data_IF_567920426688
#
_entry.id   IF_567920426688
#
_cell.length_a   1.000
_cell.length_b   1.000
_cell.length_c   1.000
_cell.angle_alpha   90.00
_cell.angle_beta   90.00
_cell.angle_gamma   90.00
#
_symmetry.space_group_name_H-M   'P 1'
#
loop_
_entity.id
_entity.type
_entity.pdbx_description
1 polymer ?
#
# COMPACT_ATOMS: atom_id res chain seq x y z
N UNK A 1 -91.44 72.98 11.85
CA UNK A 1 -90.53 74.48 11.99
C UNK A 1 -89.07 74.35 11.31
N UNK A 2 -88.61 74.58 9.91
CA UNK A 2 -88.25 75.75 9.72
C UNK A 2 -86.85 75.44 9.83
N UNK A 3 -85.27 75.25 9.25
CA UNK A 3 -85.37 76.09 8.34
C UNK A 3 -84.02 75.81 7.72
N UNK A 4 -83.69 76.05 6.37
CA UNK A 4 -82.66 76.55 5.67
C UNK A 4 -81.43 76.06 5.55
N UNK A 5 -81.01 75.82 4.19
CA UNK A 5 -80.12 76.45 3.25
C UNK A 5 -78.65 76.67 3.79
N UNK A 6 -77.59 76.03 3.58
CA UNK A 6 -76.63 76.92 2.73
C UNK A 6 -75.56 76.34 2.06
N UNK A 7 -75.36 76.20 0.76
CA UNK A 7 -74.70 75.69 -0.27
C UNK A 7 -72.98 76.25 0.13
N UNK A 8 -72.58 75.32 0.02
CA UNK A 8 -70.98 76.02 0.02
C UNK A 8 -70.06 74.92 -0.93
N UNK A 9 -69.84 75.61 -1.78
CA UNK A 9 -68.73 74.76 -3.06
C UNK A 9 -67.45 74.68 -2.40
N UNK A 10 -67.07 73.82 -1.57
CA UNK A 10 -65.58 73.75 -2.26
C UNK A 10 -64.83 72.91 -2.93
N UNK A 11 -64.13 73.53 -3.86
CA UNK A 11 -63.55 72.61 -5.28
C UNK A 11 -62.32 71.99 -4.27
N UNK A 12 -62.57 70.89 -4.02
CA UNK A 12 -61.46 69.58 -3.64
C UNK A 12 -60.35 69.73 -4.97
N UNK A 13 -59.19 70.07 -4.76
CA UNK A 13 -58.60 69.90 -5.76
C UNK A 13 -57.49 68.75 -5.55
N UNK A 14 -57.93 67.82 -6.36
CA UNK A 14 -57.71 65.88 -6.38
C UNK A 14 -55.93 66.04 -6.74
N UNK A 15 -55.13 66.06 -5.49
CA UNK A 15 -54.04 66.04 -5.89
C UNK A 15 -54.11 64.70 -6.42
N UNK A 16 -53.76 64.17 -7.66
CA UNK A 16 -53.08 62.76 -7.88
C UNK A 16 -51.62 62.71 -7.29
N UNK A 17 -51.82 62.09 -6.24
CA UNK A 17 -50.42 61.48 -5.88
C UNK A 17 -50.32 60.36 -6.81
N UNK A 18 -49.10 60.46 -7.54
CA UNK A 18 -48.61 59.32 -8.57
C UNK A 18 -47.84 58.95 -7.92
N UNK A 19 -48.41 57.78 -7.42
CA UNK A 19 -47.07 56.85 -6.51
C UNK A 19 -46.49 55.88 -7.42
N UNK A 20 -45.23 56.13 -7.66
CA UNK A 20 -44.09 56.49 -8.72
C UNK A 20 -44.20 54.64 -8.11
N UNK A 21 -44.88 53.92 -8.92
CA UNK A 21 -43.98 52.22 -9.05
C UNK A 21 -42.64 52.25 -9.05
N UNK A 22 -42.01 52.32 -7.91
CA UNK A 22 -40.59 51.77 -8.08
C UNK A 22 -40.49 50.20 -8.57
N UNK A 23 -40.61 50.79 -10.34
CA UNK A 23 -40.18 48.97 -10.94
C UNK A 23 -39.14 48.35 -9.75
N UNK A 24 -39.36 47.50 -9.40
CA UNK A 24 -38.59 46.36 -8.66
C UNK A 24 -37.76 45.92 -9.59
N UNK A 25 -36.31 46.52 -10.02
CA UNK A 25 -35.38 46.12 -10.81
C UNK A 25 -35.33 44.70 -10.40
N UNK A 26 -35.70 43.82 -11.43
CA UNK A 26 -35.42 42.10 -10.95
C UNK A 26 -33.98 42.23 -10.88
N UNK A 27 -33.83 42.05 -9.29
CA UNK A 27 -32.96 41.50 -8.65
C UNK A 27 -32.21 40.55 -9.06
N UNK A 28 -31.09 40.61 -10.20
CA UNK A 28 -30.15 40.00 -10.99
C UNK A 28 -30.37 38.13 -9.74
N UNK A 29 -30.81 37.41 -10.49
CA UNK A 29 -30.59 36.20 -9.46
C UNK A 29 -28.70 36.26 -9.10
N UNK A 30 -28.80 35.74 -7.46
CA UNK A 30 -27.34 35.26 -7.24
C UNK A 30 -26.98 34.45 -7.88
N UNK A 31 -26.04 34.45 -8.75
CA UNK A 31 -25.43 33.26 -9.82
C UNK A 31 -25.36 31.71 -9.06
N UNK A 32 -25.68 30.39 -9.30
CA UNK A 32 -25.80 29.41 -9.08
C UNK A 32 -24.60 29.01 -7.92
N UNK A 33 -24.87 28.32 -7.09
CA UNK A 33 -23.35 27.59 -6.19
C UNK A 33 -22.74 27.30 -7.11
N UNK A 34 -21.20 27.48 -6.65
CA UNK A 34 -20.71 26.73 -8.00
C UNK A 34 -20.54 25.05 -7.94
N UNK A 35 -20.66 24.53 -8.41
CA UNK A 35 -21.09 22.74 -8.37
C UNK A 35 -19.80 22.46 -7.37
N UNK A 36 -20.80 20.75 -7.13
CA UNK A 36 -19.45 20.66 -5.74
C UNK A 36 -18.13 20.07 -6.65
N UNK A 37 -16.93 20.03 -5.79
CA UNK A 37 -15.38 19.81 -6.93
C UNK A 37 -15.91 18.37 -6.86
N UNK A 38 -15.64 17.83 -7.90
CA UNK A 38 -15.70 16.58 -8.69
C UNK A 38 -14.41 15.90 -8.08
N UNK A 39 -14.27 14.44 -7.48
CA UNK A 39 -13.64 13.86 -6.60
C UNK A 39 -12.58 13.28 -7.81
N UNK A 40 -11.56 13.61 -7.22
CA UNK A 40 -10.18 13.45 -8.14
C UNK A 40 -8.93 12.70 -7.40
N UNK A 41 -8.69 11.41 -8.13
CA UNK A 41 -7.08 10.54 -7.72
C UNK A 41 -6.02 11.29 -7.29
N UNK A 42 -6.28 12.52 -8.15
CA UNK A 42 -4.64 13.57 -8.11
C UNK A 42 -4.57 14.11 -6.86
N UNK A 43 -3.26 13.31 -6.42
CA UNK A 43 -2.20 14.36 -5.02
C UNK A 43 -1.80 13.41 -4.68
N UNK A 44 -0.93 13.59 -3.29
CA UNK A 44 -0.15 12.61 -2.27
C UNK A 44 -0.99 11.57 -1.68
N UNK A 45 -1.00 10.93 -1.04
CA UNK A 45 -1.34 9.72 0.02
C UNK A 45 -0.49 9.48 0.62
N UNK A 46 -0.89 9.17 2.39
CA UNK A 46 0.07 8.59 3.16
C UNK A 46 -1.07 7.39 3.54
N UNK A 47 -0.94 6.59 4.58
CA UNK A 47 -1.55 5.30 4.38
C UNK A 47 -1.14 4.00 5.59
N UNK A 48 -2.16 3.30 6.08
CA UNK A 48 -1.34 2.08 6.83
C UNK A 48 -2.12 0.97 6.41
N UNK A 49 -0.97 -0.11 6.23
CA UNK A 49 -2.13 -1.55 5.79
C UNK A 49 -1.82 -2.73 6.80
N UNK A 50 -2.71 -3.52 6.72
CA UNK A 50 -2.53 -4.64 7.28
C UNK A 50 -2.69 -6.07 6.82
N UNK A 51 -2.07 -7.03 7.03
CA UNK A 51 -2.46 -8.41 6.01
C UNK A 51 -1.23 -9.81 6.27
N UNK A 52 -1.69 -10.65 4.68
CA UNK A 52 -1.27 -11.79 5.33
C UNK A 52 0.05 -12.21 4.26
N UNK A 53 1.25 -12.57 4.65
CA UNK A 53 2.38 -12.95 3.65
C UNK A 53 2.83 -14.02 3.56
N UNK A 54 2.87 -14.68 2.45
CA UNK A 54 2.87 -15.90 1.95
C UNK A 54 4.69 -16.44 1.49
N UNK A 55 5.33 -17.00 2.14
CA UNK A 55 6.77 -17.28 1.39
C UNK A 55 6.96 -18.36 0.95
N UNK A 56 6.89 -18.61 0.41
CA UNK A 56 7.47 -20.14 -0.86
C UNK A 56 9.18 -19.66 -1.12
N UNK A 57 9.98 -20.88 -0.42
CA UNK A 57 11.34 -21.26 -1.14
C UNK A 57 11.43 -22.79 -0.88
N UNK A 58 12.44 -23.16 -2.23
CA UNK A 58 13.19 -24.54 -2.54
C UNK A 58 14.13 -24.16 -2.40
N UNK A 59 15.38 -24.69 -0.89
CA UNK A 59 16.45 -25.37 -0.72
C UNK A 59 16.75 -26.76 -1.15
N UNK A 60 18.27 -26.36 -2.47
CA UNK A 60 19.12 -27.29 -2.51
C UNK A 60 20.31 -27.46 -1.85
N UNK A 61 20.46 -28.44 -1.61
CA UNK A 61 21.79 -28.98 -0.71
C UNK A 61 22.78 -29.54 -2.02
N UNK A 62 24.20 -29.21 -1.69
CA UNK A 62 24.83 -29.19 -3.37
C UNK A 62 25.46 -30.57 -3.77
N UNK A 63 25.61 -31.37 -2.39
CA UNK A 63 26.62 -32.10 -1.49
C UNK A 63 25.95 -34.02 -2.09
N UNK A 64 24.68 -33.58 -1.50
CA UNK A 64 23.75 -34.74 -1.68
C UNK A 64 22.87 -34.61 -2.38
N UNK A 65 22.45 -33.32 -3.41
CA UNK A 65 21.63 -33.02 -4.85
C UNK A 65 20.12 -32.79 -3.77
N UNK A 66 20.26 -32.93 -2.15
CA UNK A 66 18.81 -32.85 -1.92
C UNK A 66 18.32 -31.77 -2.24
N UNK A 67 16.52 -31.88 -2.61
CA UNK A 67 16.12 -30.82 -2.20
C UNK A 67 14.95 -30.87 -1.04
N UNK A 68 14.81 -29.73 -0.69
CA UNK A 68 13.99 -29.19 0.56
C UNK A 68 12.74 -28.57 0.26
N UNK A 69 11.54 -28.91 0.17
CA UNK A 69 10.74 -27.39 -0.53
C UNK A 69 10.41 -27.17 1.53
N UNK A 70 10.45 -25.83 1.47
CA UNK A 70 9.77 -25.38 2.78
C UNK A 70 8.89 -24.22 2.22
N UNK A 71 7.72 -25.12 1.78
CA UNK A 71 6.54 -24.53 1.40
C UNK A 71 5.44 -24.68 2.52
N UNK A 72 6.10 -23.27 4.03
CA UNK A 72 5.35 -23.42 4.87
C UNK A 72 3.79 -22.50 4.97
N UNK A 73 2.63 -23.38 4.11
CA UNK A 73 1.66 -22.59 4.40
C UNK A 73 1.18 -21.95 5.14
N UNK A 74 1.98 -21.79 6.42
CA UNK A 74 1.67 -20.84 7.61
C UNK A 74 1.96 -19.30 7.09
N UNK A 75 0.74 -18.61 6.79
CA UNK A 75 0.78 -17.30 6.42
C UNK A 75 0.99 -16.30 7.64
N UNK A 76 2.23 -15.19 7.67
CA UNK A 76 2.66 -14.20 8.59
C UNK A 76 1.60 -13.07 8.84
N UNK A 77 1.23 -12.68 9.59
CA UNK A 77 0.70 -10.83 10.20
C UNK A 77 1.83 -9.99 9.87
N UNK A 78 1.43 -9.08 8.20
CA UNK A 78 1.98 -8.34 8.18
C UNK A 78 1.36 -7.17 8.45
N UNK A 79 1.92 -5.27 8.43
CA UNK A 79 1.21 -4.42 8.81
C UNK A 79 2.88 -3.61 8.98
N UNK A 80 1.82 -2.09 8.14
CA UNK A 80 2.78 -1.42 7.95
C UNK A 80 2.37 -0.31 7.38
N UNK A 81 3.06 0.92 6.48
CA UNK A 81 2.71 2.00 6.15
C UNK A 81 2.93 2.10 4.23
N UNK A 82 2.56 3.70 3.68
CA UNK A 82 2.35 3.65 2.76
C UNK A 82 2.64 5.26 2.26
N UNK A 83 3.44 5.51 1.23
CA UNK A 83 2.89 6.69 1.15
C UNK A 83 3.28 6.79 -0.54
N UNK A 84 2.61 7.75 -1.27
CA UNK A 84 2.35 8.01 -2.98
C UNK A 84 1.90 8.67 -3.32
N UNK A 85 1.53 9.08 -4.84
CA UNK A 85 1.26 10.22 -5.12
C UNK A 85 0.78 9.92 -6.47
N UNK A 86 -0.62 9.93 -7.05
CA UNK A 86 -1.17 9.83 -8.39
C UNK A 86 -1.16 10.92 -8.86
N UNK A 87 -1.86 10.67 -9.94
CA UNK A 87 -1.97 11.91 -11.50
C UNK A 87 -2.93 11.33 -12.50
N UNK A 88 -4.22 11.92 -11.87
CA UNK A 88 -5.23 11.71 -13.23
C UNK A 88 -5.50 12.39 -14.52
N UNK A 89 -5.51 11.06 -15.49
CA UNK A 89 -5.74 11.96 -16.86
C UNK A 89 -7.12 11.11 -17.33
N UNK A 90 -8.32 12.03 -17.21
CA UNK A 90 -10.09 11.75 -17.67
C UNK A 90 -10.42 10.44 -16.89
N UNK A 91 -9.84 9.26 -16.86
CA UNK A 91 -10.31 8.17 -15.89
C UNK A 91 -9.10 7.15 -15.86
N UNK A 92 -7.92 7.58 -16.39
CA UNK A 92 -6.68 6.48 -16.50
C UNK A 92 -6.29 7.54 -15.10
N UNK A 93 -5.09 6.63 -14.08
CA UNK A 93 -4.39 6.82 -13.10
C UNK A 93 -3.13 6.75 -13.21
N UNK A 94 -2.25 7.37 -12.93
CA UNK A 94 -0.56 6.61 -13.01
C UNK A 94 -0.40 7.20 -12.03
N UNK A 95 0.60 6.59 -11.50
CA UNK A 95 1.33 6.85 -9.43
C UNK A 95 3.09 6.20 -9.69
N UNK A 96 3.01 6.58 -8.12
CA UNK A 96 4.02 5.31 -7.57
C UNK A 96 3.81 5.73 -6.13
N UNK A 97 4.28 4.21 -5.46
CA UNK A 97 3.96 4.05 -4.37
C UNK A 97 5.23 3.50 -3.27
N UNK A 98 5.67 3.74 -2.41
CA UNK A 98 6.44 3.12 -1.59
C UNK A 98 5.45 2.38 -0.26
N UNK A 99 6.27 1.23 -0.13
CA UNK A 99 5.22 0.31 1.25
C UNK A 99 6.07 0.17 2.24
N UNK A 100 6.03 -0.30 3.47
CA UNK A 100 7.23 -0.34 4.30
C UNK A 100 6.19 -1.40 5.42
N UNK A 101 6.55 -2.42 5.30
CA UNK A 101 5.79 -3.51 5.98
C UNK A 101 6.32 -4.23 7.63
N UNK A 102 6.33 -4.50 8.19
CA UNK A 102 7.07 -5.46 9.00
C UNK A 102 6.02 -6.36 9.35
N UNK A 103 7.22 -7.88 9.22
CA UNK A 103 6.24 -8.90 9.03
C UNK A 103 6.42 -9.94 10.74
N UNK A 104 5.33 -10.53 10.93
CA UNK A 104 5.05 -11.12 12.29
C UNK A 104 6.78 -12.35 12.50
N UNK A 105 6.79 -12.40 13.37
CA UNK A 105 7.70 -13.48 13.69
C UNK A 105 6.79 -15.34 13.43
N UNK A 106 7.72 -15.62 12.83
CA UNK A 106 6.80 -17.22 12.55
C UNK A 106 8.00 -18.43 12.74
N UNK A 107 8.54 -19.01 14.15
CA UNK A 107 9.63 -19.65 14.66
C UNK A 107 9.22 -21.16 14.22
N UNK A 108 8.79 -21.65 12.59
CA UNK A 108 8.77 -22.51 12.10
C UNK A 108 9.22 -22.89 11.30
N UNK A 109 10.14 -22.32 10.60
CA UNK A 109 11.17 -22.52 9.78
C UNK A 109 12.51 -22.97 9.93
N UNK A 110 12.20 -24.08 10.43
CA UNK A 110 13.17 -25.41 10.96
C UNK A 110 13.40 -26.39 9.39
N UNK A 111 14.72 -25.79 8.73
CA UNK A 111 14.95 -27.33 7.80
C UNK A 111 15.90 -28.04 8.52
N UNK A 112 15.92 -29.20 8.78
CA UNK A 112 16.74 -30.51 9.40
C UNK A 112 17.34 -31.47 7.97
N UNK A 113 18.77 -31.21 8.22
CA UNK A 113 19.49 -32.14 7.09
C UNK A 113 20.13 -32.86 7.35
N UNK A 114 19.72 -34.24 7.70
CA UNK A 114 20.92 -35.06 8.31
C UNK A 114 22.29 -35.14 7.27
N UNK A 115 23.07 -35.35 7.50
CA UNK A 115 24.75 -34.77 7.09
C UNK A 115 25.54 -36.75 7.64
N UNK A 116 26.81 -37.05 7.48
CA UNK A 116 27.20 -38.17 7.80
C UNK A 116 27.78 -38.20 9.12
N UNK A 117 28.40 -36.09 9.89
CA UNK A 117 28.50 -35.42 10.82
C UNK A 117 27.19 -35.58 11.45
N UNK A 118 25.94 -35.18 11.49
CA UNK A 118 25.37 -35.42 12.50
C UNK A 118 24.00 -35.19 11.63
N UNK A 119 22.90 -34.25 12.50
CA UNK A 119 21.60 -33.86 12.03
C UNK A 119 21.98 -31.87 12.02
N UNK A 120 21.92 -31.41 10.62
CA UNK A 120 22.05 -29.92 10.97
C UNK A 120 20.61 -29.45 10.67
N UNK A 121 20.33 -29.30 11.61
CA UNK A 121 19.21 -27.60 11.39
C UNK A 121 19.26 -26.58 11.22
N UNK A 122 18.76 -25.90 10.39
CA UNK A 122 18.72 -24.34 9.42
C UNK A 122 17.83 -23.60 10.34
N UNK A 123 18.10 -22.83 11.21
CA UNK A 123 17.22 -22.14 11.66
C UNK A 123 16.92 -20.40 11.21
N UNK A 124 15.68 -20.10 10.24
CA UNK A 124 15.85 -18.95 10.18
C UNK A 124 14.75 -18.06 10.88
N UNK A 125 15.17 -17.30 11.81
CA UNK A 125 14.92 -16.32 12.97
C UNK A 125 14.83 -15.42 12.49
N UNK A 126 13.48 -14.53 12.53
CA UNK A 126 12.80 -13.87 11.66
C UNK A 126 12.09 -12.56 12.46
N UNK A 127 13.02 -11.58 12.76
CA UNK A 127 12.40 -10.18 12.40
C UNK A 127 12.23 -9.64 10.77
N UNK A 128 11.28 -10.10 10.37
CA UNK A 128 11.45 -9.70 8.45
C UNK A 128 11.13 -8.69 8.21
N UNK A 129 11.24 -7.33 7.94
CA UNK A 129 10.99 -6.28 7.05
C UNK A 129 10.40 -6.56 5.53
N UNK A 130 9.37 -6.14 4.83
CA UNK A 130 9.36 -6.18 3.35
C UNK A 130 9.13 -4.56 2.86
N UNK A 131 10.19 -3.98 2.29
CA UNK A 131 9.66 -2.58 1.62
C UNK A 131 9.68 -2.99 0.10
N UNK A 132 8.90 -2.42 -0.37
CA UNK A 132 8.32 -2.44 -1.83
C UNK A 132 8.06 -0.40 -2.88
N UNK A 133 9.01 -0.63 -3.59
CA UNK A 133 8.49 0.58 -4.81
C UNK A 133 8.00 0.00 -5.59
N UNK A 134 6.92 1.13 -6.55
CA UNK A 134 6.01 0.62 -7.27
C UNK A 134 5.63 1.46 -8.35
N UNK A 135 5.71 1.92 -9.68
CA UNK A 135 4.82 2.50 -10.16
C UNK A 135 3.60 1.82 -10.41
N UNK A 136 2.54 2.53 -10.15
CA UNK A 136 0.83 2.35 -10.63
C UNK A 136 0.33 2.83 -11.97
N UNK A 137 -0.41 1.71 -12.12
CA UNK A 137 -1.31 2.30 -13.42
C UNK A 137 -2.86 1.88 -13.15
N UNK A 138 -3.93 2.50 -13.50
CA UNK A 138 -5.13 2.19 -12.63
C UNK A 138 -6.37 3.09 -13.84
N UNK A 139 -7.52 2.44 -13.79
CA UNK A 139 -8.76 2.89 -14.04
C UNK A 139 -9.73 3.22 -13.28
N UNK A 140 -10.06 4.82 -13.10
CA UNK A 140 -10.95 5.45 -12.26
C UNK A 140 -12.40 5.43 -13.06
N UNK A 141 -13.28 5.19 -11.97
CA UNK A 141 -15.32 5.14 -12.33
C UNK A 141 -15.33 5.89 -11.08
N UNK A 142 -15.97 7.42 -10.94
CA UNK A 142 -16.18 7.69 -10.20
C UNK A 142 -14.88 7.41 -8.71
N UNK A 143 -15.38 6.91 -7.66
CA UNK A 143 -15.06 6.52 -6.73
C UNK A 143 -14.23 5.67 -6.27
N UNK A 144 -14.22 4.34 -7.76
CA UNK A 144 -13.02 3.48 -7.65
C UNK A 144 -12.19 3.23 -8.24
N UNK A 145 -10.90 2.91 -7.95
CA UNK A 145 -10.31 2.78 -8.79
C UNK A 145 -9.43 1.07 -8.52
N UNK A 146 -9.68 0.71 -9.59
CA UNK A 146 -8.84 -0.57 -10.00
C UNK A 146 -7.31 -0.02 -10.74
N UNK A 147 -6.18 -0.77 -10.38
CA UNK A 147 -5.44 -0.52 -10.52
C UNK A 147 -4.34 -1.78 -10.62
N UNK A 148 -3.55 -1.77 -11.31
CA UNK A 148 -1.92 -2.65 -11.33
C UNK A 148 -0.70 -1.64 -10.69
N UNK A 149 -0.06 -2.87 -10.30
CA UNK A 149 1.77 -2.04 -9.98
C UNK A 149 2.62 -2.93 -10.35
N UNK A 150 3.96 -2.35 -10.82
CA UNK A 150 5.12 -3.19 -11.40
C UNK A 150 6.20 -2.33 -10.36
N UNK A 151 7.18 -3.11 -9.85
CA UNK A 151 8.45 -2.38 -9.24
C UNK A 151 9.21 -3.29 -8.50
N UNK A 152 10.24 -2.88 -7.70
CA UNK A 152 10.84 -3.48 -6.73
C UNK A 152 10.83 -3.83 -5.60
N UNK A 153 11.22 -4.67 -4.93
CA UNK A 153 10.99 -4.92 -3.44
C UNK A 153 11.93 -5.84 -2.48
N UNK A 154 12.27 -5.35 -1.93
CA UNK A 154 13.14 -5.95 -0.89
C UNK A 154 12.78 -6.80 0.63
N UNK A 155 13.41 -7.70 1.16
CA UNK A 155 13.09 -8.30 2.41
C UNK A 155 14.03 -8.28 2.91
N UNK A 156 14.01 -7.98 4.47
CA UNK A 156 15.44 -7.97 5.34
C UNK A 156 15.27 -9.17 6.11
N UNK A 157 15.95 -9.83 6.04
CA UNK A 157 16.35 -11.20 6.59
C UNK A 157 17.28 -10.98 7.62
N UNK A 158 17.13 -10.94 9.27
CA UNK A 158 17.83 -11.01 10.05
C UNK A 158 19.21 -12.09 10.59
N UNK A 159 18.67 -13.65 10.80
CA UNK A 159 19.54 -14.23 11.18
C UNK A 159 19.48 -15.68 10.85
N UNK A 160 19.94 -15.94 9.44
CA UNK A 160 20.24 -17.53 9.33
C UNK A 160 21.20 -18.20 10.08
N UNK A 161 20.71 -19.31 11.20
CA UNK A 161 21.22 -19.59 11.79
C UNK A 161 21.55 -21.12 11.50
N UNK A 162 22.84 -22.15 11.71
CA UNK A 162 22.85 -23.32 11.23
C UNK A 162 23.10 -23.74 12.26
N UNK A 163 22.48 -25.56 13.12
CA UNK A 163 23.08 -25.44 14.35
C UNK A 163 23.37 -27.26 14.25
N UNK A 164 24.29 -27.45 14.04
CA UNK A 164 24.20 -29.38 14.50
C UNK A 164 24.23 -29.68 15.95
N UNK A 165 22.78 -30.35 15.96
CA UNK A 165 22.22 -31.26 16.90
C UNK A 165 22.77 -31.82 17.82
N UNK A 166 23.85 -32.60 17.31
CA UNK A 166 24.86 -33.88 17.65
C UNK A 166 25.35 -33.26 18.49
N UNK A 167 26.36 -31.81 17.85
CA UNK A 167 27.39 -31.29 19.09
C UNK A 167 26.62 -29.95 19.87
N UNK A 168 25.75 -29.28 19.06
CA UNK A 168 25.00 -28.39 19.71
C UNK A 168 25.82 -27.46 19.34
N UNK A 169 26.62 -27.37 18.28
CA UNK A 169 27.54 -25.65 17.98
C UNK A 169 26.46 -25.42 16.55
N UNK A 170 26.23 -23.81 16.83
CA UNK A 170 25.83 -23.15 16.13
C UNK A 170 26.74 -22.04 15.51
N UNK A 171 26.01 -21.45 14.15
CA UNK A 171 27.12 -20.79 13.33
C UNK A 171 25.97 -20.17 13.16
N UNK A 172 26.46 -18.61 13.26
CA UNK A 172 25.54 -17.30 13.03
C UNK A 172 25.76 -16.21 11.61
N UNK A 173 24.91 -15.89 10.59
CA UNK A 173 25.22 -15.00 9.82
C UNK A 173 25.65 -13.99 10.26
N UNK A 174 27.11 -12.99 10.34
CA UNK A 174 27.36 -11.83 10.64
C UNK A 174 28.14 -11.66 12.13
N UNK A 175 28.74 -12.80 12.38
CA UNK A 175 29.21 -13.61 13.70
C UNK A 175 30.87 -14.06 13.34
N UNK A 176 31.76 -13.82 13.88
CA UNK A 176 33.08 -14.59 13.55
C UNK A 176 33.21 -15.82 13.60
N UNK A 177 32.11 -16.29 13.72
CA UNK A 177 32.11 -18.03 13.52
C UNK A 177 31.18 -17.96 11.66
N UNK A 178 32.42 -17.94 10.73
CA UNK A 178 31.55 -18.04 9.47
C UNK A 178 30.74 -18.66 8.40
N UNK A 179 29.23 -18.53 8.53
CA UNK A 179 28.86 -18.76 7.44
C UNK A 179 29.23 -17.42 5.86
N UNK A 180 29.98 -17.97 4.82
CA UNK A 180 30.02 -16.97 4.23
C UNK A 180 28.85 -16.81 3.20
N UNK A 181 28.69 -16.01 2.39
CA UNK A 181 27.46 -14.95 1.31
C UNK A 181 26.32 -15.20 2.40
N UNK A 182 25.95 -14.77 3.17
CA UNK A 182 25.15 -14.60 4.07
C UNK A 182 24.36 -13.16 3.90
N UNK A 183 23.53 -12.99 2.43
CA UNK A 183 23.34 -11.48 2.01
C UNK A 183 22.03 -11.76 3.22
N UNK A 184 22.25 -10.57 3.26
CA UNK A 184 21.33 -10.24 4.87
C UNK A 184 19.85 -9.70 3.58
N UNK A 185 19.50 -9.05 2.57
CA UNK A 185 18.93 -8.60 1.91
C UNK A 185 18.34 -9.03 0.49
N UNK A 186 17.42 -9.06 0.09
CA UNK A 186 17.50 -9.81 -1.15
C UNK A 186 15.99 -9.01 -2.01
N UNK A 187 16.85 -8.19 -2.81
CA UNK A 187 15.61 -8.01 -3.80
C UNK A 187 15.18 -8.69 -4.66
N UNK A 188 14.20 -7.99 -5.38
CA UNK A 188 13.56 -8.61 -6.22
C UNK A 188 12.69 -7.75 -6.79
N UNK A 189 11.78 -8.33 -8.10
CA UNK A 189 10.79 -7.72 -8.62
C UNK A 189 9.30 -7.92 -8.02
N UNK A 190 8.56 -7.06 -8.47
CA UNK A 190 7.22 -7.10 -7.75
C UNK A 190 6.12 -6.79 -8.76
N UNK A 191 5.20 -7.51 -8.72
CA UNK A 191 3.85 -7.34 -9.45
C UNK A 191 2.63 -7.17 -8.80
N UNK A 192 1.68 -6.19 -8.95
CA UNK A 192 0.22 -7.03 -7.81
C UNK A 192 -0.96 -5.92 -8.45
N UNK A 193 -2.01 -6.00 -7.92
CA UNK A 193 -3.14 -5.55 -8.47
C UNK A 193 -3.89 -5.41 -7.42
N UNK A 194 -4.63 -4.13 -7.22
CA UNK A 194 -5.75 -3.73 -5.85
C UNK A 194 -6.73 -3.05 -6.96
N UNK A 195 -7.77 -3.06 -5.95
CA UNK A 195 -8.88 -1.97 -6.20
C UNK A 195 -9.07 -1.14 -4.37
N UNK A 196 -9.10 0.16 -4.71
CA UNK A 196 -9.27 1.12 -4.13
C UNK A 196 -10.75 1.94 -3.97
N UNK A 197 -11.64 2.23 -2.89
CA UNK A 197 -12.57 2.98 -2.78
C UNK A 197 -12.63 4.23 -2.02
N UNK A 198 -12.65 5.26 -2.73
CA UNK A 198 -13.21 6.89 -1.88
C UNK A 198 -14.30 6.99 -1.23
N UNK A 199 -14.32 6.75 0.11
CA UNK A 199 -15.69 6.87 1.26
C UNK A 199 -15.63 8.16 1.45
N UNK A 200 -14.76 9.07 1.31
CA UNK A 200 -14.80 10.55 1.55
C UNK A 200 -13.67 11.24 0.60
N UNK A 201 -13.79 12.46 0.45
CA UNK A 201 -13.17 12.95 -0.17
C UNK A 201 -11.24 12.81 -0.05
N UNK A 202 -11.31 12.23 0.97
CA UNK A 202 -9.86 12.89 1.23
C UNK A 202 -9.73 11.17 1.74
N UNK A 203 -10.41 9.94 2.22
CA UNK A 203 -10.14 8.99 2.60
C UNK A 203 -10.61 7.92 2.07
N UNK A 204 -9.24 7.00 1.13
CA UNK A 204 -9.87 5.89 0.96
C UNK A 204 -9.67 4.72 1.69
N UNK A 205 -10.15 3.25 1.16
CA UNK A 205 -9.98 2.05 1.80
C UNK A 205 -9.32 1.03 0.24
N UNK A 206 -8.09 0.71 0.93
CA UNK A 206 -7.34 -0.10 -0.70
C UNK A 206 -7.62 -1.83 0.01
N UNK A 207 -7.71 -2.60 -1.27
CA UNK A 207 -7.20 -3.91 -1.22
C UNK A 207 -6.47 -4.22 -1.97
N UNK A 208 -5.55 -5.03 -1.92
CA UNK A 208 -4.50 -5.43 -3.06
C UNK A 208 -3.75 -6.88 -2.62
N UNK A 209 -3.79 -7.18 -3.64
CA UNK A 209 -2.40 -8.41 -4.00
C UNK A 209 -1.34 -8.17 -4.52
N UNK A 210 0.08 -8.61 -3.73
CA UNK A 210 1.53 -8.38 -4.69
C UNK A 210 1.92 -9.47 -4.52
N UNK A 211 2.72 -9.58 -5.74
CA UNK A 211 3.89 -11.02 -5.91
C UNK A 211 4.93 -10.32 -5.96
N UNK A 212 6.04 -10.74 -4.90
CA UNK A 212 7.29 -10.60 -5.10
C UNK A 212 7.94 -11.57 -5.15
N UNK A 213 8.51 -11.27 -6.58
CA UNK A 213 9.69 -12.23 -6.90
C UNK A 213 11.00 -12.18 -6.53
N UNK A 214 11.86 -12.83 -5.36
CA UNK A 214 13.22 -12.60 -5.25
C UNK A 214 14.03 -13.21 -5.84
N UNK A 215 15.20 -12.70 -6.16
CA UNK A 215 16.69 -13.14 -6.25
C UNK A 215 17.20 -15.01 -5.49
N UNK A 216 17.72 -15.39 -6.17
CA UNK A 216 18.50 -16.76 -5.43
C UNK A 216 19.64 -16.60 -4.22
N UNK A 217 20.06 -17.66 -3.73
CA UNK A 217 20.45 -16.86 -2.00
C UNK A 217 21.35 -18.46 -2.06
N UNK A 218 22.54 -17.92 -2.20
CA UNK A 218 23.29 -19.19 -1.81
C UNK A 218 24.50 -19.05 -0.52
N UNK A 219 24.29 -19.91 0.56
CA UNK A 219 25.02 -20.10 1.90
C UNK A 219 25.94 -21.29 1.92
N UNK A 220 27.49 -20.90 2.13
CA UNK A 220 28.48 -22.16 2.39
C UNK A 220 28.44 -22.30 3.51
N UNK A 221 28.72 -23.49 4.26
CA UNK A 221 28.72 -24.02 5.69
C UNK A 221 30.27 -24.45 4.99
N UNK A 222 31.17 -23.89 6.09
CA UNK A 222 32.68 -24.35 6.30
C UNK A 222 32.92 -25.81 6.34
N UNK A 223 34.09 -25.99 6.02
CA UNK A 223 34.37 -27.59 6.25
C UNK A 223 35.12 -27.42 7.04
N UNK A 224 34.70 -27.57 7.87
CA UNK A 224 35.63 -27.55 9.87
C UNK A 224 34.48 -27.95 10.77
N UNK A 225 35.49 -28.99 11.90
CA UNK A 225 34.56 -29.99 12.72
C UNK A 225 33.39 -28.63 13.25
N UNK A 226 32.62 -29.10 13.98
CA UNK A 226 31.99 -29.87 13.56
C UNK A 226 31.03 -30.47 12.54
N UNK A 227 31.22 -29.55 11.20
CA UNK A 227 30.71 -29.46 10.10
C UNK A 227 30.71 -30.12 8.59
N UNK A 228 31.95 -31.28 9.31
CA UNK A 228 32.19 -31.90 7.71
C UNK A 228 31.79 -33.03 7.14
N UNK A 229 31.85 -33.53 6.24
CA UNK A 229 32.33 -32.34 4.82
C UNK A 229 31.65 -31.08 4.39
N UNK A 230 32.25 -29.51 4.40
CA UNK A 230 31.77 -28.06 4.42
C UNK A 230 30.33 -28.60 3.25
N UNK A 231 29.68 -28.04 2.81
CA UNK A 231 28.63 -28.08 2.21
C UNK A 231 28.21 -26.66 1.56
N UNK A 232 27.41 -26.90 0.46
CA UNK A 232 26.63 -25.19 -0.01
C UNK A 232 25.55 -25.34 -0.48
N UNK A 233 24.07 -24.63 0.53
CA UNK A 233 22.67 -24.72 -0.16
C UNK A 233 22.38 -23.54 -0.57
N UNK A 234 21.79 -23.48 -1.79
CA UNK A 234 21.09 -22.47 -2.75
C UNK A 234 19.68 -22.43 -2.37
N UNK A 235 19.22 -21.53 -2.15
CA UNK A 235 18.18 -21.04 -2.36
C UNK A 235 17.41 -20.60 -3.60
N UNK A 236 16.57 -21.07 -4.11
CA UNK A 236 15.83 -21.24 -5.76
C UNK A 236 14.11 -21.21 -5.28
N UNK A 237 13.39 -20.20 -5.92
CA UNK A 237 11.94 -19.66 -6.26
C UNK A 237 11.77 -19.74 -5.28
N UNK A 238 12.49 -18.42 -4.71
CA UNK A 238 11.96 -17.51 -3.55
C UNK A 238 11.00 -16.41 -4.35
N UNK A 239 9.69 -16.57 -3.44
CA UNK A 239 8.24 -15.62 -3.56
C UNK A 239 7.84 -15.14 -2.26
N UNK A 240 7.64 -14.06 -2.25
CA UNK A 240 6.41 -13.55 -1.05
C UNK A 240 5.51 -13.45 -1.80
N UNK A 241 4.16 -13.95 -1.70
CA UNK A 241 2.54 -13.43 -1.74
C UNK A 241 2.39 -12.49 -0.70
N UNK A 242 1.45 -11.62 -0.95
CA UNK A 242 1.06 -10.83 -0.31
C UNK A 242 -0.32 -10.24 -0.11
N UNK A 243 -1.50 -10.11 0.35
CA UNK A 243 -2.55 -10.22 0.62
C UNK A 243 -2.75 -8.95 1.70
N UNK A 244 -3.20 -7.65 1.41
CA UNK A 244 -3.18 -6.52 2.27
C UNK A 244 -4.50 -5.52 2.12
N UNK A 245 -5.25 -4.90 3.14
CA UNK A 245 -6.13 -4.11 3.56
C UNK A 245 -5.29 -3.01 3.65
N UNK A 246 -5.37 -2.06 3.11
CA UNK A 246 -5.11 -0.62 3.39
C UNK A 246 -6.23 0.78 3.53
N UNK A 247 -6.18 1.82 4.53
CA UNK A 247 -6.53 2.95 4.43
C UNK A 247 -5.43 3.57 4.45
N UNK A 248 -5.76 4.75 3.68
CA UNK A 248 -5.05 6.16 3.03
C UNK A 248 -5.61 7.36 3.64
N UNK A 249 -5.26 8.17 3.66
CA UNK A 249 -5.53 9.85 3.44
C UNK A 249 -4.87 10.43 2.33
N UNK A 250 -5.86 10.76 1.35
CA UNK A 250 -5.38 11.42 0.14
C UNK A 250 -5.34 13.02 0.07
N UNK A 251 -4.13 13.28 0.15
CA UNK A 251 -4.06 15.13 -0.05
C UNK A 251 -4.02 15.63 -1.10
N UNK A 252 -6.07 16.10 -1.57
CA UNK A 252 -6.18 16.46 -2.94
C UNK A 252 -5.67 17.83 -3.34
N UNK A 253 -5.00 17.57 -4.26
CA UNK A 253 -4.72 19.33 -4.89
C UNK A 253 -5.91 19.78 -5.75
N UNK A 254 -6.13 20.84 -4.87
CA UNK A 254 -7.19 21.49 -5.36
C UNK A 254 -6.93 22.18 -7.08
N UNK A 255 -7.11 21.04 -7.83
CA UNK A 255 -7.15 21.62 -9.77
C UNK A 255 -7.98 22.57 -9.38
N UNK A 256 -7.54 24.01 -9.65
CA UNK A 256 -8.86 24.67 -9.87
C UNK A 256 -9.74 24.30 -11.10
N UNK A 257 -10.89 24.24 -11.02
CA UNK A 257 -11.59 23.23 -12.00
C UNK A 257 -11.66 24.26 -13.33
N UNK A 258 -10.73 23.96 -14.49
CA UNK A 258 -10.14 24.64 -15.23
C UNK A 258 -11.75 24.81 -16.27
N UNK A 259 -12.32 25.88 -15.89
CA UNK A 259 -13.74 26.24 -16.70
C UNK A 259 -13.57 26.31 -17.87
N UNK A 260 -13.84 24.75 -18.84
CA UNK A 260 -14.19 24.49 -20.25
C UNK A 260 -15.28 25.32 -20.49
N UNK A 261 -15.10 26.50 -21.04
CA UNK A 261 -15.84 27.08 -21.91
C UNK A 261 -16.18 26.99 -23.76
#
# INVERSE_FOLDING_TARGET
MKFKTLVASVALSVLGTAVAGAADMPMKAPPPPPPPPLFTWTGFYVGGNIGGAWVNNTWTDSLFGTRFNNNNNNGRFIGGGQIGGNYQIGQFVIGGEWDFDWAGNNNNNNVGVVIPAGTIVVNNSNNSWITTVAARFGWAVDHWLLYGKAGGGWVGDNNLTVTNLTTGVSLTCGTFTTLTNCGNNTGGWLVGAGFEYAFTNNWTVKFEYDYLGLGNRTFVIPATAPFLPGDTFTSNNRNVQMVKVGVNYLFNWDVPAAARY
#
